data_IF_736929848603
#
_entry.id   IF_736929848603
#
_cell.length_a   1.000
_cell.length_b   1.000
_cell.length_c   1.000
_cell.angle_alpha   90.00
_cell.angle_beta   90.00
_cell.angle_gamma   90.00
#
_symmetry.space_group_name_H-M   'P 1'
#
loop_
_entity.id
_entity.type
_entity.pdbx_description
1 polymer ?
#
# COMPACT_ATOMS: atom_id res chain seq x y z
N UNK A 1 3.28 9.77 20.50
CA UNK A 1 3.60 10.29 19.04
C UNK A 1 2.18 10.76 18.66
N UNK A 2 2.26 12.11 18.20
CA UNK A 2 0.73 12.48 17.57
C UNK A 2 0.37 12.53 16.30
N UNK A 3 0.00 11.30 15.54
CA UNK A 3 -0.72 10.86 14.57
C UNK A 3 -1.54 11.50 13.18
N UNK A 4 -1.65 12.67 13.65
CA UNK A 4 -2.67 13.90 12.94
C UNK A 4 -2.04 13.91 11.30
N UNK A 5 -2.23 13.09 10.45
CA UNK A 5 -1.95 12.72 9.20
C UNK A 5 -2.87 13.09 8.43
N UNK A 6 -3.90 13.67 8.32
CA UNK A 6 -5.22 14.45 7.63
C UNK A 6 -5.06 15.42 7.58
N UNK A 7 -5.36 15.75 6.62
CA UNK A 7 -5.78 17.56 6.33
C UNK A 7 -6.79 18.20 7.23
N UNK A 8 -5.75 19.24 7.69
CA UNK A 8 -6.54 20.20 9.23
C UNK A 8 -7.63 21.23 7.99
N UNK A 9 -8.15 21.69 8.65
CA UNK A 9 -9.50 22.18 8.46
C UNK A 9 -9.17 23.78 7.08
N UNK A 10 -7.79 24.16 7.44
CA UNK A 10 -7.66 25.33 6.38
C UNK A 10 -7.13 24.83 5.49
N UNK A 11 -6.48 23.66 5.28
CA UNK A 11 -5.92 22.62 4.41
C UNK A 11 -7.33 22.49 3.17
N UNK A 12 -8.27 21.43 3.96
CA UNK A 12 -9.38 21.34 3.60
C UNK A 12 -10.19 22.97 2.50
N UNK A 13 -10.82 23.59 3.65
CA UNK A 13 -10.83 24.74 2.75
C UNK A 13 -10.28 25.40 1.76
N UNK A 14 -8.77 25.19 1.76
CA UNK A 14 -7.64 25.87 0.77
C UNK A 14 -8.18 25.04 -0.59
N UNK A 15 -8.44 23.66 -0.10
CA UNK A 15 -8.27 22.83 -1.70
C UNK A 15 -9.17 22.76 -2.18
N UNK A 16 -10.43 23.27 -1.21
CA UNK A 16 -11.50 23.33 -1.80
C UNK A 16 -12.23 24.35 -2.51
N UNK A 17 -11.52 25.69 -1.98
CA UNK A 17 -11.65 27.10 -2.50
C UNK A 17 -11.57 27.23 -3.99
N UNK A 18 -10.40 26.48 -4.44
CA UNK A 18 -9.74 26.91 -5.59
C UNK A 18 -9.88 28.37 -6.06
N UNK A 19 -10.98 28.87 -7.51
CA UNK A 19 -10.90 30.68 -7.42
C UNK A 19 -11.69 31.14 -6.77
N UNK A 20 -12.78 30.65 -5.87
CA UNK A 20 -14.05 31.31 -5.69
C UNK A 20 -14.14 32.30 -4.32
N UNK A 21 -14.70 33.03 -4.33
CA UNK A 21 -14.54 34.49 -3.12
C UNK A 21 -15.22 33.60 -2.08
N UNK A 22 -14.68 34.05 -0.52
CA UNK A 22 -14.83 33.62 0.40
C UNK A 22 -16.81 34.39 0.64
N UNK A 23 -17.11 35.46 0.04
CA UNK A 23 -18.35 35.34 -0.44
C UNK A 23 -19.24 34.61 -1.02
N UNK A 24 -18.71 34.10 -2.56
CA UNK A 24 -19.15 33.39 -3.07
C UNK A 24 -19.26 31.89 -2.41
N UNK A 25 -18.34 31.54 -1.35
CA UNK A 25 -18.44 29.86 -0.67
C UNK A 25 -19.81 30.41 0.79
N UNK A 26 -19.59 31.31 0.83
CA UNK A 26 -20.23 31.86 2.07
C UNK A 26 -21.87 31.67 1.76
N UNK A 27 -22.25 32.31 0.43
CA UNK A 27 -23.74 32.43 -0.28
C UNK A 27 -23.91 30.89 -0.65
N UNK A 28 -22.75 29.73 -0.91
CA UNK A 28 -23.43 28.72 -1.51
C UNK A 28 -23.35 28.24 -0.10
N UNK A 29 -23.10 27.75 1.00
CA UNK A 29 -22.91 27.36 2.12
C UNK A 29 -24.74 28.17 3.12
N UNK A 30 -25.13 29.22 2.62
CA UNK A 30 -26.49 29.48 2.76
C UNK A 30 -26.58 30.96 4.16
N UNK A 31 -25.01 31.47 3.74
CA UNK A 31 -25.02 32.57 4.16
C UNK A 31 -24.25 32.38 5.58
N UNK A 32 -24.11 30.94 6.31
CA UNK A 32 -23.43 30.63 7.32
C UNK A 32 -22.19 29.74 7.03
N UNK A 33 -21.31 29.89 7.55
CA UNK A 33 -20.32 31.26 8.28
C UNK A 33 -20.53 32.53 7.22
N UNK A 34 -20.11 33.17 7.64
CA UNK A 34 -19.99 34.78 7.33
C UNK A 34 -19.21 34.85 6.35
N UNK A 35 -18.31 35.27 5.16
CA UNK A 35 -17.24 35.84 4.52
C UNK A 35 -16.05 36.21 5.29
N UNK A 36 -15.96 36.65 5.94
CA UNK A 36 -15.11 37.47 7.64
C UNK A 36 -14.72 36.22 8.65
N UNK A 37 -15.52 35.48 8.59
CA UNK A 37 -15.52 34.42 9.35
C UNK A 37 -14.62 33.18 9.18
N UNK A 38 -15.00 33.15 7.60
CA UNK A 38 -14.27 32.31 6.82
C UNK A 38 -12.78 32.39 6.72
N UNK A 39 -12.53 33.43 6.18
CA UNK A 39 -11.18 34.29 6.29
C UNK A 39 -10.35 34.26 7.35
N UNK A 40 -11.02 34.68 8.54
CA UNK A 40 -10.30 34.76 9.87
C UNK A 40 -9.89 33.07 10.19
N UNK A 41 -11.07 32.03 10.09
CA UNK A 41 -10.82 30.45 10.20
C UNK A 41 -9.59 30.05 9.26
N UNK A 42 -9.19 30.65 7.93
CA UNK A 42 -8.19 30.30 6.99
C UNK A 42 -6.86 30.50 7.28
N UNK A 43 -6.91 31.91 7.79
CA UNK A 43 -5.69 33.01 8.06
C UNK A 43 -4.98 32.51 9.21
N UNK A 44 -5.94 32.47 10.82
CA UNK A 44 -5.48 32.65 12.14
C UNK A 44 -6.32 31.30 12.83
N UNK A 45 -6.98 29.99 11.66
CA UNK A 45 -7.64 29.07 12.69
C UNK A 45 -8.79 29.54 13.69
N UNK A 46 -9.00 28.85 14.59
CA UNK A 46 -9.93 28.37 15.57
C UNK A 46 -9.64 28.03 16.62
N UNK A 47 -10.05 28.60 18.20
CA UNK A 47 -9.70 27.98 19.13
C UNK A 47 -10.85 27.14 19.68
N UNK A 48 -11.97 27.29 19.24
CA UNK A 48 -13.29 26.54 19.32
C UNK A 48 -13.69 25.92 18.17
N UNK A 49 -14.52 24.14 18.37
CA UNK A 49 -15.37 23.91 17.37
C UNK A 49 -16.61 25.00 16.64
N UNK A 50 -16.20 24.93 15.36
CA UNK A 50 -17.34 25.03 14.33
C UNK A 50 -18.65 24.77 15.05
N UNK A 51 -19.85 25.53 14.66
CA UNK A 51 -21.68 25.31 14.97
C UNK A 51 -21.95 24.63 13.93
N UNK A 52 -22.26 23.84 14.34
CA UNK A 52 -23.14 22.29 13.87
C UNK A 52 -23.50 23.00 12.56
N UNK A 53 -24.49 24.19 12.14
CA UNK A 53 -24.92 24.66 11.63
C UNK A 53 -23.84 25.35 10.07
N UNK A 54 -22.83 25.81 10.60
CA UNK A 54 -21.55 26.29 9.88
C UNK A 54 -21.02 24.96 9.19
N UNK A 55 -21.06 24.07 9.89
CA UNK A 55 -20.42 22.38 9.42
C UNK A 55 -21.06 22.17 8.05
N UNK A 56 -22.55 22.44 8.30
CA UNK A 56 -24.09 21.95 7.38
C UNK A 56 -23.66 22.83 6.58
N UNK A 57 -23.73 24.10 6.81
CA UNK A 57 -23.71 24.75 5.29
C UNK A 57 -22.08 24.82 4.43
N UNK A 58 -21.27 24.60 5.00
CA UNK A 58 -19.81 24.31 4.25
C UNK A 58 -19.82 22.85 3.41
N UNK A 59 -20.05 21.76 4.71
CA UNK A 59 -20.96 20.58 3.77
C UNK A 59 -21.15 20.89 2.61
N UNK A 60 -22.36 21.51 2.63
CA UNK A 60 -23.07 21.52 1.33
C UNK A 60 -21.89 22.37 0.34
N UNK A 61 -21.14 23.55 0.90
CA UNK A 61 -20.41 24.84 -0.46
C UNK A 61 -18.88 23.69 -0.82
N UNK A 62 -18.34 22.85 -0.41
CA UNK A 62 -17.57 22.11 -0.51
C UNK A 62 -17.85 20.82 -0.94
N UNK A 63 -19.18 19.86 -1.01
CA UNK A 63 -19.79 18.69 -0.95
C UNK A 63 -18.65 17.46 -0.53
N UNK A 64 -18.50 17.71 0.71
CA UNK A 64 -17.42 17.51 1.59
C UNK A 64 -18.13 16.95 2.82
N UNK A 65 -18.01 15.76 2.99
CA UNK A 65 -19.24 15.10 4.41
C UNK A 65 -18.68 15.61 5.57
N UNK A 66 -19.97 16.07 6.49
CA UNK A 66 -20.11 16.69 7.71
C UNK A 66 -18.84 16.00 9.01
N UNK A 67 -18.58 14.46 8.52
CA UNK A 67 -17.66 13.91 9.16
C UNK A 67 -15.97 14.30 9.12
N UNK A 68 -15.81 14.11 7.86
CA UNK A 68 -14.41 14.77 7.46
C UNK A 68 -14.18 16.44 7.56
N UNK A 69 -15.18 17.42 7.92
CA UNK A 69 -15.19 18.88 8.35
C UNK A 69 -14.72 18.95 10.10
N UNK A 70 -15.77 17.93 10.57
CA UNK A 70 -15.49 17.75 11.94
C UNK A 70 -14.08 17.13 12.08
N UNK A 71 -13.90 16.33 11.41
CA UNK A 71 -12.47 15.55 11.86
C UNK A 71 -11.30 16.48 11.50
N UNK A 72 -11.00 17.50 10.22
CA UNK A 72 -10.89 18.23 10.04
C UNK A 72 -10.04 19.35 11.54
N UNK A 73 -11.75 19.43 11.72
CA UNK A 73 -11.53 20.63 12.41
C UNK A 73 -11.07 20.19 13.89
N UNK A 74 -11.35 19.33 14.67
CA UNK A 74 -10.62 18.54 15.47
C UNK A 74 -9.16 18.81 15.25
N UNK A 75 -8.54 17.89 14.20
CA UNK A 75 -7.03 17.85 14.04
C UNK A 75 -6.25 19.65 14.19
N UNK A 76 -7.36 20.65 13.50
CA UNK A 76 -7.15 22.36 13.86
C UNK A 76 -6.80 22.39 15.34
N UNK A 77 -7.53 21.80 16.07
CA UNK A 77 -7.44 21.94 17.71
C UNK A 77 -6.23 21.06 17.95
N UNK A 78 -6.10 20.33 17.48
CA UNK A 78 -5.13 19.70 17.87
C UNK A 78 -5.45 18.18 18.34
N UNK A 79 -6.24 17.66 18.54
CA UNK A 79 -7.07 17.14 18.99
C UNK A 79 -6.37 15.40 18.15
N UNK A 80 -5.83 14.78 18.55
CA UNK A 80 -5.77 13.81 17.77
C UNK A 80 -7.14 12.48 17.63
N UNK A 81 -7.46 12.72 16.50
CA UNK A 81 -8.46 11.77 16.12
C UNK A 81 -8.09 10.63 15.55
N UNK A 82 -7.32 9.97 15.30
CA UNK A 82 -6.77 8.69 14.75
C UNK A 82 -7.06 8.29 13.59
N UNK A 83 -6.40 9.26 12.82
CA UNK A 83 -6.56 8.76 11.36
C UNK A 83 -5.80 8.08 10.79
N UNK A 84 -6.39 6.78 9.83
CA UNK A 84 -6.32 5.45 9.79
C UNK A 84 -4.51 5.61 9.09
N UNK A 85 -3.34 5.55 9.78
CA UNK A 85 -2.73 5.22 9.85
C UNK A 85 -1.95 3.98 8.89
N UNK A 86 -1.34 4.01 7.93
CA UNK A 86 -0.72 2.84 6.98
C UNK A 86 -0.46 1.68 7.52
N UNK A 87 -0.10 1.84 8.99
CA UNK A 87 0.58 0.78 10.06
C UNK A 87 -0.91 0.23 10.81
N UNK A 88 -2.11 0.94 10.77
CA UNK A 88 -3.50 0.63 11.45
C UNK A 88 -3.78 -0.77 10.62
N UNK A 89 -4.94 -2.04 11.12
CA UNK A 89 -5.05 -3.11 11.00
C UNK A 89 -6.47 -3.05 11.09
N UNK A 90 -7.52 -2.38 9.96
CA UNK A 90 -8.55 -1.77 9.94
C UNK A 90 -9.64 -3.13 9.50
N UNK A 91 -10.48 -3.40 10.28
CA UNK A 91 -11.41 -4.59 9.72
C UNK A 91 -12.40 -3.95 9.90
N UNK A 92 -13.37 -3.89 8.80
CA UNK A 92 -14.15 -3.41 8.19
C UNK A 92 -15.76 -4.08 8.82
N UNK A 93 -16.30 -3.71 9.61
CA UNK A 93 -17.83 -4.08 9.93
C UNK A 93 -17.32 -4.87 11.42
N UNK A 94 -15.66 -5.13 11.84
CA UNK A 94 -15.59 -5.66 13.08
C UNK A 94 -16.81 -5.81 13.92
N UNK A 95 -17.28 -4.15 14.13
CA UNK A 95 -18.38 -4.07 15.69
C UNK A 95 -19.56 -4.56 15.39
N UNK A 96 -19.89 -4.99 14.25
CA UNK A 96 -20.85 -6.31 14.15
C UNK A 96 -21.16 -7.20 14.51
N UNK A 97 -19.44 -7.94 14.36
CA UNK A 97 -19.26 -9.49 14.91
C UNK A 97 -20.25 -9.62 16.24
N UNK A 98 -20.42 -11.26 16.89
CA UNK A 98 -20.88 -11.85 18.04
C UNK A 98 -19.40 -11.09 18.73
N UNK A 99 -19.61 -10.71 20.14
CA UNK A 99 -18.55 -10.66 20.69
C UNK A 99 -17.26 -11.52 21.05
N UNK A 100 -18.15 -13.21 21.03
CA UNK A 100 -16.72 -14.21 21.11
C UNK A 100 -15.94 -13.71 19.88
N UNK A 101 -16.24 -13.34 18.92
CA UNK A 101 -15.02 -12.99 17.67
C UNK A 101 -14.53 -12.11 17.99
N UNK A 102 -14.90 -10.78 18.51
CA UNK A 102 -14.49 -9.51 19.00
C UNK A 102 -13.34 -9.69 19.80
N UNK A 103 -12.98 -10.82 21.02
CA UNK A 103 -12.59 -11.30 21.62
C UNK A 103 -10.94 -12.06 21.32
N UNK A 104 -11.59 -13.33 20.09
CA UNK A 104 -10.64 -13.39 19.72
C UNK A 104 -9.34 -12.12 18.58
N UNK A 105 -10.25 -11.58 17.86
CA UNK A 105 -9.31 -10.36 17.33
C UNK A 105 -9.15 -9.79 18.17
N UNK A 106 -9.15 -9.49 19.97
CA UNK A 106 -9.02 -8.54 20.12
C UNK A 106 -7.34 -9.45 21.02
N UNK A 107 -7.74 -10.73 21.47
CA UNK A 107 -6.60 -11.28 21.60
C UNK A 107 -5.36 -11.93 20.81
N UNK A 108 -5.63 -12.36 19.52
CA UNK A 108 -4.65 -12.32 18.57
C UNK A 108 -4.11 -11.11 17.98
N UNK A 109 -4.78 -9.60 17.92
CA UNK A 109 -4.15 -8.68 18.01
C UNK A 109 -2.91 -8.16 19.12
N UNK A 110 -3.28 -8.64 20.37
CA UNK A 110 -2.89 -8.57 21.42
C UNK A 110 -1.09 -9.47 21.20
N UNK A 111 -1.38 -10.16 20.63
CA UNK A 111 -0.41 -11.20 20.96
C UNK A 111 0.64 -10.79 19.62
N UNK A 112 0.38 -10.11 18.53
CA UNK A 112 1.23 -10.01 17.51
C UNK A 112 1.57 -8.36 17.91
N UNK A 113 1.31 -7.78 18.73
CA UNK A 113 1.88 -6.66 19.55
C UNK A 113 2.90 -7.34 20.26
N UNK A 114 2.85 -7.91 21.17
CA UNK A 114 3.68 -8.67 21.99
C UNK A 114 4.53 -9.58 21.49
N UNK A 115 4.42 -9.95 20.29
CA UNK A 115 5.45 -10.63 19.43
C UNK A 115 6.58 -9.34 18.73
N UNK A 116 5.51 -8.51 18.38
CA UNK A 116 6.53 -7.20 17.83
C UNK A 116 7.11 -6.36 19.02
N UNK A 117 6.92 -6.52 19.80
CA UNK A 117 7.57 -5.96 21.29
C UNK A 117 8.68 -6.83 21.89
N UNK A 118 8.65 -8.14 21.74
CA UNK A 118 9.35 -8.90 22.31
C UNK A 118 10.53 -8.94 20.82
N UNK A 119 10.63 -9.17 19.50
CA UNK A 119 10.87 -9.34 18.24
C UNK A 119 11.99 -7.53 18.27
N UNK A 120 11.70 -6.69 18.98
CA UNK A 120 12.42 -5.40 18.97
C UNK A 120 13.41 -5.52 20.22
N UNK A 121 13.27 -6.39 21.13
CA UNK A 121 14.10 -6.88 22.42
C UNK A 121 15.60 -7.84 22.04
N UNK A 122 14.65 -8.48 21.30
CA UNK A 122 16.08 -9.12 20.78
C UNK A 122 17.29 -8.51 19.66
N UNK A 123 17.22 -7.64 19.26
CA UNK A 123 17.54 -6.89 18.32
C UNK A 123 19.25 -6.06 18.74
N UNK A 124 19.29 -6.59 20.40
CA UNK A 124 21.13 -6.20 20.57
C UNK A 124 21.57 -7.66 21.79
N UNK A 125 20.54 -8.80 21.49
CA UNK A 125 21.63 -9.67 21.64
C UNK A 125 21.38 -10.90 20.35
N UNK A 126 22.65 -11.07 20.27
CA UNK A 126 22.45 -12.08 18.60
C UNK A 126 21.95 -12.90 19.27
N UNK A 127 21.34 -13.65 18.07
CA UNK A 127 20.44 -15.01 18.12
C UNK A 127 21.27 -16.16 18.15
N UNK A 128 21.95 -16.75 19.45
CA UNK A 128 22.32 -18.38 19.12
C UNK A 128 21.44 -19.48 18.98
N UNK A 129 20.53 -18.75 18.01
CA UNK A 129 19.35 -20.25 17.86
C UNK A 129 19.14 -20.09 16.02
N UNK A 130 20.41 -20.52 15.85
CA UNK A 130 20.74 -20.64 14.52
C UNK A 130 19.95 -22.28 14.20
N UNK A 131 19.24 -22.55 13.66
CA UNK A 131 18.45 -23.83 13.14
C UNK A 131 19.59 -23.86 12.07
N UNK A 132 20.33 -25.25 12.78
CA UNK A 132 21.21 -25.80 11.52
C UNK A 132 20.53 -26.56 10.44
N UNK A 133 20.10 -25.93 9.58
CA UNK A 133 19.97 -27.16 8.71
C UNK A 133 21.23 -27.93 8.20
N UNK A 134 20.84 -29.55 7.95
CA UNK A 134 22.07 -30.81 7.92
C UNK A 134 22.45 -30.15 6.46
N UNK A 135 23.45 -29.62 6.46
CA UNK A 135 24.90 -29.57 5.54
C UNK A 135 24.72 -30.74 4.42
N UNK A 136 23.56 -30.81 3.45
CA UNK A 136 23.88 -31.60 2.39
C UNK A 136 25.35 -31.93 2.21
N UNK A 137 26.30 -32.79 2.70
CA UNK A 137 27.67 -33.14 2.31
C UNK A 137 27.61 -33.24 0.54
N UNK A 138 28.50 -31.97 0.74
CA UNK A 138 29.39 -31.73 -0.78
C UNK A 138 30.15 -33.10 -1.39
N UNK A 139 29.46 -34.31 -2.02
CA UNK A 139 30.26 -35.68 -2.32
C UNK A 139 29.73 -35.25 -3.95
N UNK A 140 31.41 -34.78 -4.16
CA UNK A 140 31.68 -35.05 -5.79
C UNK A 140 30.51 -34.95 -6.73
N UNK A 141 30.58 -34.03 -8.07
CA UNK A 141 31.29 -33.84 -8.91
C UNK A 141 30.61 -32.94 -9.68
N UNK A 142 30.99 -31.63 -10.13
CA UNK A 142 30.79 -30.57 -10.86
C UNK A 142 30.26 -31.32 -12.12
N UNK A 143 29.61 -31.13 -12.67
CA UNK A 143 29.41 -31.64 -14.60
C UNK A 143 30.35 -30.43 -15.09
N UNK A 144 31.59 -30.90 -15.92
CA UNK A 144 32.52 -30.60 -16.73
C UNK A 144 31.58 -30.10 -17.53
N UNK A 145 31.61 -29.20 -18.15
CA UNK A 145 30.74 -28.85 -19.15
C UNK A 145 31.26 -28.28 -20.40
N UNK A 146 32.92 -28.52 -20.32
CA UNK A 146 33.90 -28.53 -21.06
C UNK A 146 33.94 -29.92 -21.76
N UNK A 147 33.05 -31.21 -21.60
CA UNK A 147 33.37 -32.71 -22.26
C UNK A 147 32.12 -32.79 -23.30
N UNK A 148 31.18 -31.82 -23.24
CA UNK A 148 29.81 -31.42 -23.79
C UNK A 148 30.18 -30.80 -25.30
N UNK A 149 31.06 -29.77 -25.68
CA UNK A 149 31.40 -29.03 -27.36
C UNK A 149 32.02 -30.23 -27.32
N UNK A 150 32.62 -31.41 -27.07
CA UNK A 150 33.37 -32.32 -27.83
C UNK A 150 32.20 -33.39 -28.54
N UNK A 151 31.35 -33.71 -28.24
CA UNK A 151 30.20 -34.47 -28.75
C UNK A 151 29.17 -33.70 -29.75
N UNK A 152 29.61 -32.41 -30.27
CA UNK A 152 28.56 -31.67 -31.02
C UNK A 152 29.09 -31.50 -32.16
N UNK A 153 30.43 -31.82 -32.53
CA UNK A 153 31.19 -31.45 -33.75
C UNK A 153 31.04 -33.06 -34.29
N UNK A 154 31.28 -34.53 -33.88
CA UNK A 154 31.31 -36.01 -34.35
C UNK A 154 29.52 -35.97 -34.92
N UNK A 155 28.98 -35.37 -34.16
CA UNK A 155 27.76 -35.83 -35.04
C UNK A 155 26.94 -35.09 -36.60
N UNK A 156 28.22 -33.95 -36.58
CA UNK A 156 27.99 -33.02 -38.10
C UNK A 156 28.79 -33.39 -39.12
N UNK A 157 29.73 -34.54 -38.97
CA UNK A 157 30.16 -35.30 -40.22
C UNK A 157 29.54 -36.14 -40.54
N UNK A 158 28.72 -37.28 -39.65
CA UNK A 158 27.99 -38.14 -40.47
C UNK A 158 26.44 -37.86 -40.43
N UNK A 159 26.13 -36.17 -40.50
CA UNK A 159 24.88 -36.00 -41.44
C UNK A 159 25.01 -35.46 -42.87
N UNK A 160 26.46 -35.34 -43.29
CA UNK A 160 27.15 -34.58 -44.39
C UNK A 160 27.21 -35.73 -45.30
N UNK A 161 27.54 -37.04 -45.04
CA UNK A 161 27.82 -37.80 -45.85
C UNK A 161 26.48 -38.93 -46.31
N UNK A 162 24.89 -38.83 -45.46
CA UNK A 162 23.98 -39.55 -45.81
C UNK A 162 22.94 -38.68 -46.66
N UNK A 163 23.51 -37.13 -46.32
CA UNK A 163 22.66 -36.13 -47.11
C UNK A 163 23.37 -36.07 -48.95
N UNK A 164 24.44 -36.91 -49.42
CA UNK A 164 24.76 -37.14 -50.49
C UNK A 164 24.53 -38.57 -51.15
N UNK A 165 24.29 -39.34 -50.54
CA UNK A 165 23.44 -40.78 -50.83
C UNK A 165 22.63 -40.54 -51.65
N UNK A 166 21.92 -40.07 -50.63
CA UNK A 166 20.51 -40.23 -51.07
C UNK A 166 19.85 -38.99 -52.32
N UNK A 167 20.65 -38.10 -52.77
CA UNK A 167 20.68 -37.95 -54.12
C UNK A 167 21.11 -38.02 -54.98
N UNK A 168 21.27 -39.04 -55.50
CA UNK A 168 21.89 -39.95 -56.68
C UNK A 168 21.14 -41.05 -56.91
N UNK A 169 19.89 -41.22 -56.40
CA UNK A 169 19.17 -42.41 -56.18
C UNK A 169 17.68 -42.30 -57.13
N UNK A 170 17.31 -40.85 -57.63
CA UNK A 170 15.86 -40.57 -57.94
C UNK A 170 16.14 -40.00 -59.52
N UNK A 171 17.04 -40.46 -59.69
CA UNK A 171 17.44 -40.05 -61.36
C UNK A 171 17.05 -41.16 -62.33
N UNK A 172 16.66 -42.37 -61.99
CA UNK A 172 16.21 -43.48 -62.64
C UNK A 172 15.02 -44.14 -62.69
N UNK A 173 13.86 -43.76 -62.72
CA UNK A 173 12.64 -43.94 -63.26
C UNK A 173 11.67 -42.63 -63.30
N UNK A 174 12.04 -42.44 -64.12
CA UNK A 174 11.57 -41.42 -65.41
C UNK A 174 11.79 -41.65 -66.63
N UNK A 175 12.01 -42.46 -67.29
CA UNK A 175 12.26 -43.18 -68.71
C UNK A 175 11.91 -44.14 -69.48
N UNK A 176 10.71 -44.45 -69.45
CA UNK A 176 9.95 -45.65 -70.83
C UNK A 176 8.98 -44.86 -70.73
#
# INVERSE_FOLDING_TARGET
MTTNTGPNFQQLVLAHKKDDSYEAISKRAGGVPKARALQSIVKDGFTRMPTPETIAGLSKAFSVSPRELVLAAARTLGIDVGDNNESDLILWGAGRLPDESKDILRNTAGEFLNWMDGSRKQTTSAPDNVVKLPTRKTEDRAPDFSKMAAMTEVESEGKREAARSARAGEESQERE
#
